data_IF_175898970782
#
_entry.id   IF_175898970782
#
_cell.length_a   1.000
_cell.length_b   1.000
_cell.length_c   1.000
_cell.angle_alpha   90.00
_cell.angle_beta   90.00
_cell.angle_gamma   90.00
#
_symmetry.space_group_name_H-M   'P 1'
#
loop_
_entity.id
_entity.type
_entity.pdbx_description
1 polymer ?
#
# COMPACT_ATOMS: atom_id res chain seq x y z
N UNK A 1 5.84 -3.96 4.43
CA UNK A 1 4.49 -5.08 4.18
C UNK A 1 3.55 -4.33 4.32
N UNK A 2 2.43 -3.95 3.39
CA UNK A 2 1.54 -3.59 3.15
C UNK A 2 0.01 -4.03 4.22
N UNK A 3 -0.78 -3.54 4.68
CA UNK A 3 -1.95 -3.61 5.72
C UNK A 3 -2.76 -3.15 4.99
N UNK A 4 -4.03 -4.16 6.04
CA UNK A 4 -5.34 -3.67 5.16
C UNK A 4 -6.17 -4.00 6.66
N UNK A 5 -7.29 -2.67 6.80
CA UNK A 5 -7.51 -2.74 7.93
C UNK A 5 -9.36 -3.06 7.95
N UNK A 6 -10.00 -4.33 8.39
CA UNK A 6 -10.97 -4.36 8.30
C UNK A 6 -11.90 -4.58 9.61
N UNK A 7 -12.84 -4.03 9.59
CA UNK A 7 -13.80 -3.59 10.39
C UNK A 7 -15.43 -5.05 10.49
N UNK A 8 -15.32 -6.10 11.03
CA UNK A 8 -15.96 -7.11 10.79
C UNK A 8 -16.93 -7.94 12.51
N UNK A 9 -17.48 -8.72 12.50
CA UNK A 9 -18.13 -9.78 12.88
C UNK A 9 -17.94 -10.75 12.87
N UNK A 10 -17.02 -11.57 13.91
CA UNK A 10 -16.85 -12.78 14.05
C UNK A 10 -17.57 -13.54 14.83
N UNK A 11 -18.28 -14.41 13.68
CA UNK A 11 -19.20 -15.40 14.51
C UNK A 11 -18.54 -16.64 14.94
N UNK A 12 -18.41 -17.54 15.95
CA UNK A 12 -18.34 -19.27 16.23
C UNK A 12 -19.41 -19.65 16.39
N UNK A 13 -19.47 -21.04 16.17
CA UNK A 13 -20.87 -21.89 16.40
C UNK A 13 -19.93 -22.93 16.65
N UNK A 14 -20.64 -24.02 17.96
CA UNK A 14 -20.28 -25.10 18.35
C UNK A 14 -20.51 -25.51 19.26
N UNK A 15 -21.11 -26.49 19.77
CA UNK A 15 -22.17 -27.61 20.47
C UNK A 15 -21.06 -27.94 21.86
N UNK A 16 -21.67 -27.87 22.89
CA UNK A 16 -21.00 -27.96 23.88
C UNK A 16 -21.92 -29.13 25.34
N UNK A 17 -21.58 -30.60 24.68
CA UNK A 17 -22.61 -31.73 25.90
C UNK A 17 -22.46 -30.94 27.23
N UNK A 18 -21.95 -30.40 27.64
CA UNK A 18 -21.63 -30.17 29.26
C UNK A 18 -23.01 -28.81 29.52
N UNK A 19 -23.68 -28.07 28.61
CA UNK A 19 -24.63 -26.81 29.03
C UNK A 19 -25.92 -27.79 28.49
N UNK A 20 -26.72 -27.50 29.83
CA UNK A 20 -28.14 -27.75 29.19
C UNK A 20 -28.97 -27.09 28.46
N UNK A 21 -29.19 -27.45 27.11
CA UNK A 21 -30.04 -26.15 25.88
C UNK A 21 -31.09 -25.71 26.96
N UNK A 22 -31.64 -24.70 26.41
CA UNK A 22 -32.97 -24.02 26.75
C UNK A 22 -34.36 -24.90 26.15
N UNK A 23 -34.98 -25.98 26.83
CA UNK A 23 -36.01 -26.77 26.35
C UNK A 23 -37.39 -25.49 25.73
N UNK A 24 -37.80 -24.40 26.74
CA UNK A 24 -38.85 -23.10 26.25
C UNK A 24 -38.82 -23.02 25.02
N UNK A 25 -37.51 -22.89 24.24
CA UNK A 25 -37.71 -21.90 23.37
C UNK A 25 -37.72 -23.34 21.59
N UNK A 26 -38.58 -22.29 20.53
CA UNK A 26 -39.16 -22.68 19.39
C UNK A 26 -37.88 -23.59 18.75
N UNK A 27 -37.79 -24.43 17.91
CA UNK A 27 -36.96 -24.82 16.97
C UNK A 27 -36.29 -23.46 16.13
N UNK A 28 -34.90 -23.33 16.01
CA UNK A 28 -34.44 -21.89 15.34
C UNK A 28 -34.78 -20.82 16.42
N UNK A 29 -35.08 -20.67 17.31
CA UNK A 29 -34.93 -19.46 18.07
C UNK A 29 -33.64 -19.49 19.16
N UNK A 30 -33.53 -17.84 19.36
CA UNK A 30 -31.73 -18.20 20.35
C UNK A 30 -32.12 -17.11 21.52
N UNK A 31 -31.99 -17.36 22.27
CA UNK A 31 -31.93 -17.12 23.72
C UNK A 31 -30.89 -16.30 23.71
N UNK A 32 -30.72 -15.18 24.81
CA UNK A 32 -29.68 -14.27 24.57
C UNK A 32 -28.92 -14.60 26.24
N UNK A 33 -27.82 -14.91 26.44
CA UNK A 33 -26.91 -15.23 27.66
C UNK A 33 -26.06 -14.21 27.50
N UNK A 34 -25.84 -13.80 29.24
CA UNK A 34 -25.30 -12.69 29.56
C UNK A 34 -23.62 -12.89 29.22
N UNK A 35 -22.64 -12.02 28.18
CA UNK A 35 -21.59 -12.01 27.91
C UNK A 35 -20.54 -12.61 28.77
N UNK A 36 -20.74 -12.46 30.29
CA UNK A 36 -19.91 -12.61 31.29
C UNK A 36 -19.76 -14.34 31.85
N UNK A 37 -20.88 -15.42 30.77
CA UNK A 37 -20.90 -16.84 30.87
C UNK A 37 -19.54 -17.09 30.02
N UNK A 38 -19.98 -16.26 29.20
CA UNK A 38 -18.67 -17.05 27.94
C UNK A 38 -16.90 -16.92 28.70
N UNK A 39 -16.94 -16.02 29.73
CA UNK A 39 -15.82 -16.38 30.38
C UNK A 39 -15.52 -17.46 31.53
N UNK A 40 -17.27 -18.28 31.62
CA UNK A 40 -17.05 -20.05 32.47
C UNK A 40 -17.21 -20.87 31.25
N UNK A 41 -17.56 -20.71 29.90
CA UNK A 41 -17.65 -21.51 29.36
C UNK A 41 -16.38 -21.80 28.24
N UNK A 42 -16.00 -23.11 27.65
CA UNK A 42 -14.71 -23.03 26.75
C UNK A 42 -15.21 -22.32 25.40
N UNK A 43 -13.98 -21.67 24.71
CA UNK A 43 -13.89 -21.02 23.96
C UNK A 43 -13.28 -21.77 23.05
N UNK A 44 -13.43 -21.64 21.65
CA UNK A 44 -12.40 -21.86 20.63
C UNK A 44 -10.96 -21.20 20.43
N UNK A 45 -9.59 -21.54 20.50
CA UNK A 45 -8.62 -20.33 20.27
C UNK A 45 -8.28 -20.10 19.32
N UNK A 46 -9.25 -18.94 18.57
CA UNK A 46 -9.27 -19.01 17.15
C UNK A 46 -7.75 -17.45 16.95
N UNK A 47 -7.12 -17.42 16.22
CA UNK A 47 -6.37 -16.45 16.25
C UNK A 47 -6.38 -16.23 14.22
N UNK A 48 -6.08 -14.86 14.17
CA UNK A 48 -5.70 -14.52 12.36
C UNK A 48 -4.36 -14.53 12.00
N UNK A 49 -3.99 -15.12 11.38
CA UNK A 49 -2.48 -15.06 10.65
C UNK A 49 -2.33 -13.90 10.50
N UNK A 50 -0.90 -13.16 10.60
CA UNK A 50 -0.29 -12.15 10.15
C UNK A 50 -1.37 -11.19 10.51
N UNK A 51 -2.20 -10.57 11.53
CA UNK A 51 -2.51 -9.53 11.93
C UNK A 51 -1.77 -8.95 12.94
N UNK A 52 -1.34 -7.58 12.71
CA UNK A 52 -0.51 -6.52 13.44
C UNK A 52 -1.31 -5.65 14.17
N UNK A 53 -2.03 -5.52 14.56
CA UNK A 53 -3.04 -5.33 15.56
C UNK A 53 -4.99 -5.32 15.86
N UNK A 54 -5.49 -5.67 16.39
CA UNK A 54 -6.18 -5.85 16.88
C UNK A 54 -7.17 -5.21 17.84
N UNK A 55 -7.99 -4.25 17.46
CA UNK A 55 -8.48 -3.23 17.92
C UNK A 55 -10.27 -3.80 18.55
N UNK A 56 -10.45 -3.58 20.15
CA UNK A 56 -11.95 -4.26 20.43
C UNK A 56 -12.80 -2.85 20.41
N UNK A 57 -13.91 -2.52 19.81
CA UNK A 57 -14.60 -1.14 20.10
C UNK A 57 -14.91 -1.55 21.45
N UNK A 58 -15.05 -0.28 22.42
CA UNK A 58 -14.98 -0.45 24.09
C UNK A 58 -15.76 0.84 24.53
N UNK A 59 -16.87 0.97 23.81
CA UNK A 59 -17.54 2.89 24.18
C UNK A 59 -18.28 2.49 25.30
N UNK A 60 -18.52 1.66 26.53
CA UNK A 60 -19.52 1.39 27.33
C UNK A 60 -19.31 0.08 27.92
N UNK A 61 -19.77 -1.13 26.46
CA UNK A 61 -19.52 -2.27 26.99
C UNK A 61 -19.11 -3.27 25.88
N UNK A 62 -18.22 -4.08 24.96
CA UNK A 62 -17.44 -4.93 24.23
C UNK A 62 -18.76 -5.38 23.27
N UNK A 63 -19.01 -4.88 22.01
CA UNK A 63 -20.12 -5.20 21.35
C UNK A 63 -19.76 -7.40 21.19
N UNK A 64 -20.25 -7.70 22.18
CA UNK A 64 -19.78 -9.10 22.26
C UNK A 64 -21.24 -9.68 22.86
N UNK A 65 -21.82 -11.31 21.95
CA UNK A 65 -23.02 -11.46 22.33
C UNK A 65 -23.02 -12.92 22.44
N UNK A 66 -23.37 -13.64 23.32
CA UNK A 66 -23.23 -15.23 23.53
C UNK A 66 -24.67 -15.70 23.82
N UNK A 67 -25.23 -16.16 22.74
CA UNK A 67 -26.30 -17.22 22.54
C UNK A 67 -26.03 -18.96 22.20
N UNK A 68 -27.52 -19.18 23.26
CA UNK A 68 -27.83 -20.55 22.86
C UNK A 68 -29.16 -21.06 22.06
N UNK A 69 -29.50 -22.00 21.21
CA UNK A 69 -30.85 -22.25 20.75
C UNK A 69 -30.57 -23.37 21.18
N UNK A 70 -32.01 -24.42 20.85
CA UNK A 70 -32.90 -25.89 22.07
C UNK A 70 -31.79 -26.71 21.50
N UNK A 71 -31.70 -26.82 20.91
CA UNK A 71 -30.01 -27.75 19.74
C UNK A 71 -29.43 -28.04 20.85
N UNK A 72 -28.87 -27.17 21.63
CA UNK A 72 -27.20 -26.85 22.31
C UNK A 72 -26.55 -26.11 21.28
N UNK A 73 -27.04 -25.95 20.09
CA UNK A 73 -25.88 -24.62 18.90
C UNK A 73 -25.68 -23.25 19.86
N UNK A 74 -24.33 -22.95 20.06
CA UNK A 74 -24.16 -22.23 20.95
C UNK A 74 -23.63 -21.15 19.81
N UNK A 75 -23.74 -19.37 19.81
CA UNK A 75 -23.29 -18.82 18.78
C UNK A 75 -22.20 -17.78 19.24
N UNK A 76 -20.75 -17.56 19.60
CA UNK A 76 -20.46 -16.53 19.94
C UNK A 76 -19.77 -15.14 19.12
N UNK A 77 -20.33 -13.99 19.50
CA UNK A 77 -19.85 -13.07 18.19
C UNK A 77 -19.23 -11.96 18.47
N UNK A 78 -18.29 -11.61 18.21
CA UNK A 78 -17.80 -10.43 18.65
C UNK A 78 -17.50 -9.48 17.45
N UNK A 79 -17.53 -8.01 17.76
CA UNK A 79 -16.61 -7.05 16.38
C UNK A 79 -15.17 -6.89 16.94
N UNK A 80 -14.68 -6.88 16.07
CA UNK A 80 -13.40 -6.38 15.65
C UNK A 80 -13.21 -6.20 14.59
N UNK A 81 -11.96 -4.65 15.03
CA UNK A 81 -11.66 -3.83 13.82
C UNK A 81 -9.93 -4.65 13.82
N UNK A 82 -9.76 -5.21 12.55
CA UNK A 82 -8.35 -6.09 12.84
C UNK A 82 -7.53 -5.24 11.90
N UNK A 83 -5.88 -5.24 11.77
CA UNK A 83 -5.01 -4.60 10.71
C UNK A 83 -4.58 -5.73 10.19
N UNK A 84 -4.41 -6.40 9.17
CA UNK A 84 -3.64 -7.26 8.80
C UNK A 84 -2.71 -7.23 7.29
N UNK A 85 -1.34 -8.45 7.67
CA UNK A 85 -0.87 -7.99 6.69
C UNK A 85 -0.89 -8.60 5.57
N UNK A 86 -1.02 -8.14 4.60
CA UNK A 86 -1.02 -8.34 2.87
C UNK A 86 -0.32 -8.15 2.22
N UNK A 87 0.45 -8.89 1.50
CA UNK A 87 1.55 -8.81 0.49
C UNK A 87 1.01 -8.56 -0.73
N UNK A 88 0.94 -7.27 -1.40
CA UNK A 88 0.31 -6.00 -2.83
C UNK A 88 1.52 -6.58 -3.56
N UNK A 89 1.12 -7.33 -4.91
CA UNK A 89 2.20 -6.71 -5.68
C UNK A 89 1.92 -5.85 -6.49
N UNK A 90 2.65 -4.61 -6.68
CA UNK A 90 2.32 -2.97 -7.22
C UNK A 90 2.90 -3.33 -8.90
N UNK A 91 3.47 -4.17 -9.44
CA UNK A 91 4.02 -4.52 -10.55
C UNK A 91 3.38 -3.62 -11.92
N UNK A 92 2.27 -4.11 -11.71
CA UNK A 92 1.44 -3.45 -12.91
C UNK A 92 0.79 -1.91 -12.41
N UNK A 93 0.65 -1.53 -11.12
CA UNK A 93 -0.13 -0.68 -10.43
C UNK A 93 -0.08 0.83 -11.60
N UNK A 94 -1.28 1.43 -12.07
CA UNK A 94 -2.34 1.14 -11.36
C UNK A 94 -3.93 0.61 -11.94
N UNK A 95 -3.07 -0.07 -12.87
CA UNK A 95 -3.76 -1.54 -13.47
C UNK A 95 -3.83 -2.98 -12.63
N UNK A 96 -3.32 -2.76 -11.55
CA UNK A 96 -3.23 -3.88 -10.37
C UNK A 96 -4.28 -4.71 -10.02
N UNK A 97 -4.57 -5.96 -9.86
CA UNK A 97 -5.51 -6.78 -8.77
C UNK A 97 -4.81 -7.25 -7.78
N UNK A 98 -5.45 -6.76 -6.40
CA UNK A 98 -4.20 -7.42 -4.93
C UNK A 98 -5.50 -8.56 -4.57
N UNK A 99 -4.89 -9.77 -4.07
CA UNK A 99 -5.31 -11.04 -3.57
C UNK A 99 -4.66 -11.22 -2.52
N UNK A 100 -5.55 -10.68 -1.53
CA UNK A 100 -5.06 -11.22 0.07
C UNK A 100 -5.70 -12.39 0.52
N UNK A 101 -5.21 -13.05 1.74
CA UNK A 101 -5.68 -14.03 2.38
C UNK A 101 -5.74 -13.77 3.83
N UNK A 102 -7.27 -13.94 4.11
CA UNK A 102 -7.16 -14.03 5.85
C UNK A 102 -7.59 -15.35 6.70
N UNK A 103 -6.31 -15.92 6.85
CA UNK A 103 -6.19 -17.13 7.96
C UNK A 103 -6.86 -17.30 9.04
N UNK A 104 -7.71 -17.85 9.60
CA UNK A 104 -7.90 -18.12 11.33
C UNK A 104 -8.06 -19.77 11.17
N UNK A 105 -6.86 -20.18 12.28
CA UNK A 105 -6.38 -21.13 12.46
C UNK A 105 -6.47 -21.56 14.23
N UNK A 106 -6.87 -22.63 14.68
CA UNK A 106 -6.87 -23.31 15.60
C UNK A 106 -5.56 -22.65 16.57
N UNK A 107 -5.17 -21.89 17.33
CA UNK A 107 -4.09 -21.70 17.85
C UNK A 107 -3.41 -23.07 18.92
N UNK A 108 -4.13 -23.49 19.79
CA UNK A 108 -3.94 -24.64 20.50
C UNK A 108 -4.22 -25.61 20.22
N UNK A 109 -4.99 -26.41 19.81
CA UNK A 109 -5.92 -27.56 18.96
C UNK A 109 -5.75 -27.91 17.90
N UNK A 110 -4.88 -29.03 17.15
CA UNK A 110 -4.72 -29.55 16.32
C UNK A 110 -5.92 -30.56 15.48
N UNK A 111 -6.09 -30.44 14.20
CA UNK A 111 -7.14 -30.91 13.28
C UNK A 111 -7.35 -32.55 13.85
N UNK A 112 -7.01 -33.00 14.71
CA UNK A 112 -7.65 -34.14 15.30
C UNK A 112 -8.38 -33.93 16.22
N UNK A 113 -8.96 -32.83 17.22
CA UNK A 113 -9.46 -32.30 18.75
C UNK A 113 -9.80 -31.14 17.95
N UNK A 114 -10.21 -30.92 17.12
CA UNK A 114 -11.03 -29.23 16.30
C UNK A 114 -11.27 -29.68 14.93
N UNK A 115 -12.30 -29.08 14.44
CA UNK A 115 -12.35 -29.01 12.66
C UNK A 115 -12.57 -27.26 12.84
N UNK A 116 -12.40 -27.15 11.80
CA UNK A 116 -13.01 -25.59 11.41
C UNK A 116 -13.92 -25.59 10.01
N UNK A 117 -14.75 -25.28 10.18
CA UNK A 117 -15.90 -24.85 8.84
C UNK A 117 -16.56 -23.84 8.57
N UNK A 118 -17.15 -23.80 7.26
CA UNK A 118 -17.69 -22.10 7.57
C UNK A 118 -19.44 -23.02 7.30
N UNK A 119 -20.06 -21.60 8.73
CA UNK A 119 -21.35 -21.72 9.02
C UNK A 119 -22.32 -21.48 7.70
N UNK A 120 -21.85 -20.57 7.09
CA UNK A 120 -22.42 -20.36 5.75
C UNK A 120 -21.47 -20.29 5.10
N UNK A 121 -21.35 -20.47 3.54
CA UNK A 121 -20.26 -20.04 2.68
C UNK A 121 -19.92 -18.78 2.15
N UNK A 122 -21.15 -17.93 2.39
CA UNK A 122 -21.62 -16.84 1.62
C UNK A 122 -20.73 -15.28 2.98
N UNK A 123 -19.70 -14.82 2.88
CA UNK A 123 -19.42 -14.07 3.72
C UNK A 123 -20.21 -12.97 3.17
N UNK A 124 -20.97 -12.03 4.57
CA UNK A 124 -22.05 -11.04 4.86
C UNK A 124 -21.00 -9.97 4.53
N UNK A 125 -21.82 -8.72 3.83
CA UNK A 125 -21.42 -7.85 3.38
C UNK A 125 -22.61 -6.61 3.79
N UNK A 126 -22.48 -5.60 4.54
CA UNK A 126 -23.17 -4.21 4.45
C UNK A 126 -23.17 -3.85 3.36
N UNK A 127 -24.71 -3.62 2.54
CA UNK A 127 -24.69 -3.30 0.86
C UNK A 127 -24.26 -1.56 1.18
N UNK A 128 -23.63 -0.60 2.26
CA UNK A 128 -23.39 0.45 2.60
C UNK A 128 -21.51 0.55 2.49
N UNK A 129 -21.03 -0.48 2.09
CA UNK A 129 -19.97 -0.27 2.58
C UNK A 129 -19.05 -0.44 0.64
N UNK A 130 -18.61 0.99 0.74
CA UNK A 130 -17.74 1.10 -0.52
C UNK A 130 -16.38 1.99 -0.84
N UNK A 131 -15.22 1.57 -0.99
CA UNK A 131 -14.41 1.90 -1.40
C UNK A 131 -14.46 2.62 -2.79
N UNK A 132 -13.84 4.31 -2.30
CA UNK A 132 -13.94 5.02 -3.78
C UNK A 132 -12.18 5.15 -4.08
N UNK A 133 -11.60 3.87 -3.87
CA UNK A 133 -10.15 3.25 -4.95
C UNK A 133 -10.20 2.56 -5.15
N UNK A 134 -11.02 1.24 -4.76
CA UNK A 134 -11.01 -0.23 -4.69
C UNK A 134 -12.59 -0.25 -5.37
N UNK A 135 -12.40 -1.48 -6.24
CA UNK A 135 -13.72 -2.72 -6.08
C UNK A 135 -13.19 -3.84 -5.47
N UNK A 136 -13.70 -4.13 -4.45
CA UNK A 136 -13.49 -5.39 -3.73
C UNK A 136 -15.03 -6.59 -3.83
N UNK A 137 -14.23 -7.83 -3.22
CA UNK A 137 -14.66 -9.03 -3.60
C UNK A 137 -14.18 -9.48 -2.25
N UNK A 138 -15.03 -10.33 -1.40
CA UNK A 138 -15.16 -11.67 -0.74
C UNK A 138 -15.24 -13.05 -0.66
N UNK A 139 -14.64 -13.96 -0.68
CA UNK A 139 -14.64 -15.23 -1.40
C UNK A 139 -14.67 -16.30 0.44
N UNK A 140 -15.15 -16.86 0.89
CA UNK A 140 -14.88 -17.97 1.70
C UNK A 140 -13.62 -18.92 0.66
N UNK A 141 -12.60 -19.40 1.54
CA UNK A 141 -11.90 -20.72 0.69
C UNK A 141 -11.86 -21.73 1.62
N UNK A 142 -12.10 -23.02 1.02
CA UNK A 142 -12.63 -24.25 1.28
C UNK A 142 -11.50 -24.45 2.38
N UNK A 143 -11.71 -25.31 3.20
CA UNK A 143 -10.63 -25.75 4.74
C UNK A 143 -9.26 -26.51 4.13
N UNK A 144 -8.58 -25.55 4.23
CA UNK A 144 -6.71 -26.22 4.36
C UNK A 144 -6.27 -26.42 5.89
N UNK A 145 -6.09 -27.75 6.02
CA UNK A 145 -5.11 -27.69 7.27
C UNK A 145 -3.66 -26.70 7.06
N UNK A 146 -3.40 -26.04 8.14
CA UNK A 146 -1.75 -25.82 8.04
C UNK A 146 -1.40 -26.53 9.02
N UNK A 147 0.17 -26.96 8.39
CA UNK A 147 1.19 -27.60 9.55
C UNK A 147 2.33 -26.86 9.88
N UNK A 148 2.30 -26.64 11.35
CA UNK A 148 3.56 -26.26 11.90
C UNK A 148 4.13 -27.09 12.97
N UNK A 149 5.51 -27.51 12.66
CA UNK A 149 5.91 -28.28 13.60
C UNK A 149 5.71 -30.06 13.47
N UNK A 150 5.49 -30.42 12.12
CA UNK A 150 4.77 -31.81 11.99
C UNK A 150 3.58 -32.20 12.50
N UNK A 151 2.82 -31.27 12.90
CA UNK A 151 1.33 -31.14 13.74
C UNK A 151 0.45 -30.24 12.57
N UNK A 152 -1.11 -30.73 12.52
CA UNK A 152 -1.72 -30.06 11.41
C UNK A 152 -3.00 -29.37 12.03
N UNK A 153 -3.65 -28.22 12.13
CA UNK A 153 -3.93 -27.09 12.71
C UNK A 153 -5.65 -27.07 11.67
N UNK A 154 -6.63 -27.25 12.30
CA UNK A 154 -7.87 -26.32 11.22
C UNK A 154 -7.17 -25.34 11.02
N UNK A 155 -7.51 -24.89 10.00
CA UNK A 155 -7.66 -23.29 9.33
C UNK A 155 -8.82 -23.17 8.34
N UNK A 156 -9.50 -22.20 8.23
CA UNK A 156 -10.33 -21.75 7.38
C UNK A 156 -10.06 -20.58 7.00
N UNK A 157 -9.91 -20.16 5.54
CA UNK A 157 -9.37 -18.61 5.01
C UNK A 157 -10.28 -17.95 4.27
N UNK A 158 -10.12 -16.82 4.32
CA UNK A 158 -10.99 -15.47 3.73
C UNK A 158 -9.98 -15.52 2.53
N UNK A 159 -10.37 -15.22 1.25
CA UNK A 159 -9.83 -14.28 -0.07
C UNK A 159 -10.66 -13.05 -0.50
N UNK A 160 -9.63 -11.80 -0.28
CA UNK A 160 -9.80 -10.72 -0.50
C UNK A 160 -9.75 -10.52 -1.80
N UNK A 161 -10.13 -10.24 -2.83
CA UNK A 161 -9.51 -9.28 -4.08
C UNK A 161 -9.92 -7.98 -4.35
N UNK A 162 -9.26 -7.45 -4.66
CA UNK A 162 -8.99 -5.67 -4.37
C UNK A 162 -8.94 -5.23 -5.88
N UNK A 163 -9.45 -4.64 -6.60
CA UNK A 163 -9.51 -4.45 -7.96
C UNK A 163 -9.44 -2.78 -7.78
N UNK A 164 -8.27 -2.08 -8.11
CA UNK A 164 -8.08 -0.55 -8.08
C UNK A 164 -9.11 -0.20 -9.39
N UNK A 165 -9.52 1.00 -9.00
CA UNK A 165 -10.94 1.94 -10.08
C UNK A 165 -9.23 2.97 -11.06
N UNK A 166 -9.48 2.54 -12.19
CA UNK A 166 -8.72 3.38 -13.30
C UNK A 166 -8.71 4.60 -13.16
N UNK A 167 -10.16 5.35 -13.05
CA UNK A 167 -10.08 6.57 -13.77
C UNK A 167 -9.64 7.69 -13.28
N UNK A 168 -9.14 7.82 -11.49
CA UNK A 168 -8.37 9.00 -10.94
C UNK A 168 -7.20 8.67 -11.92
N UNK A 169 -6.34 7.81 -11.72
CA UNK A 169 -4.72 7.50 -12.67
C UNK A 169 -5.25 8.40 -13.78
N UNK A 170 -6.37 7.83 -14.55
CA UNK A 170 -6.51 8.12 -15.68
C UNK A 170 -6.80 9.75 -16.08
N UNK A 171 -6.99 10.33 -15.66
CA UNK A 171 -7.48 11.82 -15.50
C UNK A 171 -6.12 12.86 -14.52
N UNK A 172 -5.67 12.39 -13.72
CA UNK A 172 -5.22 13.26 -12.87
C UNK A 172 -2.76 13.03 -13.63
N UNK A 173 -3.10 11.70 -13.93
CA UNK A 173 -1.58 11.18 -13.99
C UNK A 173 -1.39 10.87 -15.76
N UNK A 174 -2.30 9.82 -16.61
CA UNK A 174 -1.89 9.77 -17.49
C UNK A 174 -2.33 10.79 -18.79
N UNK A 175 -3.46 11.82 -18.68
CA UNK A 175 -3.96 12.57 -19.47
C UNK A 175 -3.05 13.82 -19.73
N UNK A 176 -2.67 14.38 -18.28
CA UNK A 176 -1.87 15.61 -18.07
C UNK A 176 -0.33 14.92 -18.61
N UNK A 177 0.26 14.16 -18.43
CA UNK A 177 1.62 13.61 -18.85
C UNK A 177 1.76 13.77 -20.45
N UNK A 178 0.33 12.89 -21.00
CA UNK A 178 0.15 13.01 -22.33
C UNK A 178 0.09 14.66 -22.98
N UNK A 179 -0.52 15.20 -22.64
CA UNK A 179 -0.63 16.72 -22.72
C UNK A 179 0.91 17.26 -22.50
N UNK A 180 1.52 17.25 -21.58
CA UNK A 180 3.32 17.86 -21.75
C UNK A 180 3.96 17.52 -22.58
N UNK A 181 4.05 15.83 -23.57
CA UNK A 181 4.46 15.11 -24.46
C UNK A 181 3.71 15.70 -25.81
N UNK A 182 2.58 16.22 -25.98
CA UNK A 182 2.12 17.05 -26.87
C UNK A 182 2.60 18.04 -26.93
N UNK A 183 2.77 19.40 -25.91
CA UNK A 183 3.51 20.25 -26.26
C UNK A 183 4.74 20.50 -25.77
N UNK A 184 5.67 19.59 -25.84
CA UNK A 184 7.15 19.11 -26.34
C UNK A 184 7.19 19.20 -27.88
N UNK A 185 6.30 18.95 -28.68
CA UNK A 185 5.97 18.56 -30.16
C UNK A 185 5.75 19.48 -30.73
N UNK A 186 4.78 20.43 -30.22
CA UNK A 186 4.45 21.89 -30.52
C UNK A 186 5.35 22.90 -30.81
N UNK A 187 6.22 22.67 -29.74
CA UNK A 187 7.77 23.52 -29.45
C UNK A 187 8.09 23.66 -31.10
N UNK A 188 8.56 22.19 -31.81
CA UNK A 188 9.31 21.76 -32.69
C UNK A 188 8.78 22.58 -33.66
N UNK A 189 7.33 23.07 -33.69
CA UNK A 189 6.92 23.87 -34.68
C UNK A 189 7.16 25.58 -35.02
N UNK A 190 7.63 25.42 -33.95
CA UNK A 190 8.22 27.29 -33.43
C UNK A 190 8.89 27.54 -34.26
N UNK A 191 9.10 28.36 -35.45
CA UNK A 191 10.09 28.74 -36.09
C UNK A 191 11.29 29.43 -35.03
N UNK A 192 12.41 29.28 -35.84
CA UNK A 192 13.53 29.21 -35.79
C UNK A 192 13.94 30.77 -34.98
N UNK A 193 13.15 31.72 -35.46
CA UNK A 193 13.82 33.11 -34.92
C UNK A 193 13.10 33.51 -33.34
N UNK A 194 12.46 32.71 -32.82
CA UNK A 194 12.64 32.23 -31.21
C UNK A 194 12.73 31.88 -30.62
N UNK A 195 14.02 32.23 -30.50
CA UNK A 195 15.00 30.84 -30.26
C UNK A 195 14.96 30.60 -28.47
N UNK A 196 14.79 31.61 -27.73
CA UNK A 196 14.58 31.77 -26.15
C UNK A 196 13.49 31.62 -25.92
N UNK A 197 12.71 31.44 -26.44
CA UNK A 197 11.16 31.07 -26.32
C UNK A 197 11.06 29.75 -26.36
N UNK A 198 11.10 28.74 -27.26
CA UNK A 198 11.53 27.66 -27.43
C UNK A 198 11.83 26.90 -26.38
N UNK A 199 13.43 27.47 -26.02
CA UNK A 199 13.77 26.91 -24.95
C UNK A 199 13.07 26.64 -23.19
N UNK A 200 12.46 27.75 -22.88
CA UNK A 200 11.89 28.17 -22.25
C UNK A 200 10.77 27.58 -21.92
N UNK A 201 9.72 27.29 -22.66
CA UNK A 201 9.21 26.41 -23.05
C UNK A 201 9.33 24.78 -22.89
N UNK A 202 10.17 24.20 -23.35
CA UNK A 202 10.74 23.03 -23.23
C UNK A 202 11.42 22.78 -21.85
N UNK A 203 12.79 23.51 -21.27
CA UNK A 203 12.96 23.65 -19.90
C UNK A 203 11.85 23.54 -18.95
N UNK A 204 10.55 23.90 -18.59
CA UNK A 204 9.85 24.33 -18.23
C UNK A 204 8.79 23.00 -18.49
N UNK A 205 8.55 22.32 -19.51
CA UNK A 205 7.77 21.30 -19.18
C UNK A 205 8.59 20.10 -19.05
N UNK A 206 9.44 20.30 -19.06
CA UNK A 206 10.78 18.91 -18.78
C UNK A 206 10.62 18.91 -17.03
N UNK A 207 10.74 20.21 -16.57
CA UNK A 207 10.52 20.29 -14.49
C UNK A 207 9.27 20.11 -14.53
N UNK A 208 8.38 20.29 -15.36
CA UNK A 208 7.03 20.34 -14.73
C UNK A 208 6.51 18.41 -15.00
N UNK A 209 6.99 18.11 -16.20
CA UNK A 209 6.73 16.60 -16.19
C UNK A 209 7.44 15.86 -14.88
N UNK A 210 9.02 15.85 -14.60
CA UNK A 210 9.83 15.52 -13.47
C UNK A 210 9.45 15.61 -11.97
N UNK A 211 8.66 16.88 -11.85
CA UNK A 211 7.94 17.44 -10.60
C UNK A 211 6.57 16.29 -10.56
N UNK A 212 6.14 16.48 -11.19
CA UNK A 212 4.37 15.31 -11.83
C UNK A 212 5.26 13.95 -10.99
N UNK A 213 6.33 13.61 -11.79
CA UNK A 213 7.13 12.12 -11.40
C UNK A 213 7.19 11.84 -9.99
N UNK A 214 8.01 13.07 -9.52
CA UNK A 214 7.88 12.66 -7.76
C UNK A 214 6.49 13.15 -7.26
N UNK A 215 5.88 13.68 -7.44
CA UNK A 215 4.44 13.78 -6.78
C UNK A 215 3.69 12.61 -6.91
N UNK A 216 3.70 11.69 -8.17
CA UNK A 216 3.11 10.48 -8.25
C UNK A 216 3.36 9.59 -7.28
N UNK A 217 5.11 9.61 -7.36
CA UNK A 217 5.79 8.77 -6.64
C UNK A 217 5.40 8.81 -4.89
N UNK A 218 5.14 9.89 -4.57
CA UNK A 218 4.94 9.88 -3.00
C UNK A 218 3.10 9.86 -2.59
N UNK A 219 2.31 9.51 -3.77
CA UNK A 219 1.32 9.15 -3.60
C UNK A 219 0.92 7.36 -3.19
N UNK A 220 2.14 6.84 -4.46
CA UNK A 220 2.04 5.37 -4.38
C UNK A 220 2.96 4.77 -2.94
N UNK A 221 2.61 3.81 -2.51
CA UNK A 221 3.65 2.84 -2.19
C UNK A 221 5.27 2.26 -2.39
N UNK A 222 5.64 2.98 -1.70
CA UNK A 222 7.20 2.69 -1.92
C UNK A 222 7.97 1.61 -1.79
N UNK A 223 7.70 0.72 -3.34
CA UNK A 223 8.42 -0.67 -3.39
C UNK A 223 9.29 -0.26 -4.20
N UNK A 224 10.64 -1.23 -4.17
CA UNK A 224 11.84 -1.63 -4.15
C UNK A 224 12.01 -1.70 -6.17
N UNK A 225 10.68 -2.18 -7.00
CA UNK A 225 10.89 -2.83 -7.66
C UNK A 225 10.34 -1.24 -8.90
N UNK A 226 10.54 -1.46 -9.77
CA UNK A 226 9.64 -0.28 -11.40
C UNK A 226 7.80 -0.88 -11.50
N UNK A 227 6.77 -0.27 -11.50
CA UNK A 227 5.63 0.05 -11.72
C UNK A 227 5.66 0.35 -12.58
N UNK A 228 4.38 0.06 -13.56
CA UNK A 228 3.78 0.47 -15.04
C UNK A 228 4.14 2.01 -14.91
N UNK A 229 3.17 2.77 -13.84
CA UNK A 229 3.24 3.95 -13.70
C UNK A 229 4.34 4.35 -13.79
N UNK A 230 5.64 4.16 -13.10
CA UNK A 230 6.78 4.56 -13.76
C UNK A 230 7.65 4.92 -15.12
N UNK A 231 7.24 3.61 -15.59
CA UNK A 231 7.82 3.04 -16.80
C UNK A 231 7.03 4.09 -17.63
N UNK A 232 5.81 4.46 -17.79
CA UNK A 232 5.15 5.60 -18.68
C UNK A 232 5.75 6.80 -18.44
N UNK A 233 6.08 7.32 -16.84
CA UNK A 233 6.61 8.23 -16.67
C UNK A 233 8.02 9.14 -17.40
N UNK A 234 8.66 7.67 -17.36
CA UNK A 234 10.06 7.59 -17.49
C UNK A 234 10.01 7.56 -19.26
N UNK A 235 8.91 6.89 -19.59
CA UNK A 235 9.11 7.19 -21.53
C UNK A 235 8.57 8.57 -21.47
N UNK A 236 7.93 9.05 -20.81
CA UNK A 236 7.74 10.66 -21.44
C UNK A 236 8.47 11.92 -21.11
N UNK A 237 9.52 10.99 -19.90
CA UNK A 237 10.58 12.11 -19.53
C UNK A 237 11.38 11.84 -20.69
N UNK A 238 11.60 11.07 -21.11
CA UNK A 238 12.86 10.54 -22.59
C UNK A 238 12.43 11.11 -23.41
N UNK A 239 10.93 11.72 -23.82
CA UNK A 239 10.44 11.86 -25.18
C UNK A 239 10.78 13.64 -25.44
N UNK A 240 10.43 14.18 -23.85
CA UNK A 240 10.92 16.16 -23.45
C UNK A 240 12.02 16.05 -23.82
N UNK A 241 13.04 15.00 -23.11
CA UNK A 241 14.62 14.72 -23.32
C UNK A 241 15.15 14.79 -24.82
N UNK A 242 14.32 14.44 -25.85
CA UNK A 242 14.77 14.47 -27.13
C UNK A 242 14.37 15.11 -27.69
N UNK A 243 13.52 16.29 -27.26
CA UNK A 243 13.11 17.41 -28.03
C UNK A 243 14.22 17.96 -27.41
N UNK A 244 14.17 18.08 -26.24
CA UNK A 244 15.32 19.55 -25.83
C UNK A 244 17.06 19.32 -26.39
N UNK A 245 17.33 17.79 -26.74
CA UNK A 245 18.50 17.83 -27.24
C UNK A 245 18.75 18.06 -28.57
N UNK A 246 17.29 17.70 -29.69
CA UNK A 246 17.12 17.80 -30.88
C UNK A 246 17.40 19.71 -30.91
N UNK A 247 16.78 20.44 -30.09
CA UNK A 247 17.11 21.84 -29.80
C UNK A 247 18.25 22.07 -30.03
N UNK A 248 19.47 21.63 -28.68
CA UNK A 248 20.86 21.88 -28.53
C UNK A 248 21.29 21.45 -30.02
N UNK A 249 21.19 20.41 -30.44
CA UNK A 249 21.69 20.09 -32.02
C UNK A 249 21.40 21.42 -32.99
N UNK A 250 20.33 21.61 -32.96
CA UNK A 250 19.93 23.35 -33.84
C UNK A 250 20.72 24.32 -33.42
N UNK A 251 20.48 24.66 -32.59
CA UNK A 251 21.59 25.68 -31.90
C UNK A 251 23.03 25.69 -32.70
N UNK A 252 23.69 24.50 -32.17
CA UNK A 252 24.91 24.05 -32.42
C UNK A 252 25.36 24.22 -33.93
N UNK A 253 24.47 23.91 -34.63
CA UNK A 253 24.05 24.09 -36.39
C UNK A 253 24.37 25.79 -36.89
N UNK A 254 23.29 25.78 -36.23
CA UNK A 254 22.88 27.72 -36.05
C UNK A 254 24.38 28.36 -36.78
N UNK A 255 24.66 28.40 -35.11
CA UNK A 255 26.29 28.47 -34.62
C UNK A 255 27.16 28.48 -35.62
N UNK A 256 27.23 27.37 -36.53
CA UNK A 256 28.50 26.81 -37.00
C UNK A 256 28.23 27.45 -38.24
N UNK A 257 26.85 27.37 -38.88
CA UNK A 257 26.66 28.17 -40.64
C UNK A 257 26.81 29.48 -40.31
N UNK A 258 26.53 30.12 -39.24
CA UNK A 258 27.07 31.93 -38.93
C UNK A 258 28.13 31.75 -39.29
N UNK A 259 29.28 31.05 -38.70
CA UNK A 259 30.75 31.11 -38.74
C UNK A 259 31.50 30.96 -39.87
N UNK A 260 30.81 29.72 -40.84
CA UNK A 260 31.26 29.76 -42.30
C UNK A 260 30.60 31.37 -43.15
N UNK A 261 30.02 31.73 -42.93
CA UNK A 261 29.00 33.04 -43.63
C UNK A 261 30.00 34.64 -43.48
N UNK A 262 30.56 34.01 -42.34
CA UNK A 262 31.08 35.72 -42.14
C UNK A 262 32.59 35.81 -43.64
N UNK A 263 32.63 36.77 -44.28
CA UNK A 263 33.67 37.23 -45.54
C UNK A 263 34.42 37.58 -44.59
N UNK A 264 36.03 37.10 -45.10
CA UNK A 264 37.49 37.34 -44.54
C UNK A 264 37.64 38.91 -44.38
N UNK A 265 36.88 39.92 -43.42
CA UNK A 265 37.04 40.85 -42.86
C UNK A 265 38.52 41.46 -42.88
N UNK A 266 39.26 42.03 -43.49
CA UNK A 266 40.68 42.46 -44.28
C UNK A 266 40.87 43.16 -42.72
N UNK A 267 42.29 42.89 -42.39
CA UNK A 267 42.60 43.34 -41.32
C UNK A 267 43.30 45.38 -41.69
N UNK A 268 41.74 46.21 -41.02
CA UNK A 268 42.41 47.18 -40.57
C UNK A 268 42.90 47.70 -39.69
N UNK A 269 44.36 47.89 -39.70
CA UNK A 269 45.22 48.67 -38.84
C UNK A 269 44.68 50.46 -38.63
N UNK A 270 44.46 50.58 -37.73
CA UNK A 270 45.19 52.22 -37.27
C UNK A 270 44.58 52.66 -36.07
N UNK A 271 45.50 53.07 -35.56
CA UNK A 271 45.70 54.10 -34.19
C UNK A 271 45.32 53.92 -32.78
N UNK A 272 46.11 53.44 -31.95
CA UNK A 272 46.45 53.84 -30.57
C UNK A 272 45.63 55.57 -30.61
N UNK A 273 44.74 56.14 -29.85
CA UNK A 273 45.26 57.37 -28.86
C UNK A 273 45.33 56.77 -27.29
N UNK A 274 46.14 57.11 -26.84
CA UNK A 274 46.44 57.61 -25.27
C UNK A 274 45.70 58.88 -24.27
N UNK A 275 45.64 58.55 -23.43
CA UNK A 275 44.62 59.50 -22.82
C UNK A 275 44.25 58.50 -21.03
N UNK A 276 45.55 58.44 -20.62
CA UNK A 276 45.86 59.47 -19.12
C UNK A 276 45.49 59.19 -17.78
N UNK A 277 45.86 58.91 -17.21
CA UNK A 277 46.12 59.23 -15.54
C UNK A 277 44.68 59.45 -14.44
N UNK A 278 44.48 58.73 -13.24
CA UNK A 278 45.51 58.46 -11.82
C UNK A 278 45.03 57.61 -11.05
N UNK A 279 46.10 56.73 -11.12
CA UNK A 279 46.27 56.07 -9.39
C UNK A 279 45.09 56.55 -8.08
N UNK A 280 45.12 55.55 -7.32
CA UNK A 280 45.20 55.20 -6.15
C UNK A 280 45.04 53.55 -5.73
N UNK A 281 46.51 53.52 -5.36
CA UNK A 281 46.73 52.15 -4.51
C UNK A 281 46.12 51.73 -3.22
N UNK A 282 45.85 50.32 -3.24
CA UNK A 282 45.69 49.66 -1.79
C UNK A 282 44.80 48.62 -1.83
N UNK A 283 45.75 47.21 -1.37
CA UNK A 283 46.71 46.61 -0.78
C UNK A 283 46.32 45.27 -0.47
N UNK A 284 47.47 44.03 -0.56
CA UNK A 284 47.82 42.90 -0.21
C UNK A 284 46.77 42.39 0.17
N UNK A 285 46.78 40.77 -0.36
CA UNK A 285 47.61 39.88 -0.05
C UNK A 285 46.09 39.11 1.03
N UNK A 286 45.81 37.75 0.50
CA UNK A 286 46.39 36.49 0.46
C UNK A 286 45.13 35.50 -0.03
N UNK A 287 45.54 34.57 -0.82
CA UNK A 287 45.60 32.93 -0.55
C UNK A 287 45.30 32.46 0.60
N UNK A 288 43.98 31.45 0.90
CA UNK A 288 43.99 29.87 0.35
C UNK A 288 43.37 29.33 0.76
N UNK A 289 42.40 28.80 -0.34
CA UNK A 289 42.55 26.73 0.06
C UNK A 289 42.14 26.51 1.32
N UNK A 290 41.29 25.84 1.37
CA UNK A 290 41.33 24.60 1.96
C UNK A 290 40.40 23.58 1.97
N UNK A 291 39.94 22.23 2.62
CA UNK A 291 39.21 21.23 1.63
C UNK A 291 38.40 20.79 2.98
N UNK A 292 37.42 19.64 2.15
CA UNK A 292 36.58 18.93 2.39
C UNK A 292 36.93 18.00 3.53
N UNK A 293 35.96 17.67 4.46
CA UNK A 293 35.43 16.54 5.25
C UNK A 293 34.32 16.05 5.31
N UNK A 294 34.25 14.56 5.03
CA UNK A 294 32.98 14.14 4.92
C UNK A 294 32.54 13.36 6.42
N UNK A 295 31.51 12.58 6.41
CA UNK A 295 30.96 11.83 7.18
C UNK A 295 31.34 10.89 7.84
N UNK A 296 30.09 10.58 9.11
CA UNK A 296 29.81 9.28 9.65
C UNK A 296 28.45 9.13 10.29
N UNK A 297 28.28 7.94 9.81
CA UNK A 297 26.77 7.47 10.82
C UNK A 297 26.62 6.44 11.46
N UNK A 298 25.94 6.22 12.40
CA UNK A 298 25.50 5.06 13.34
C UNK A 298 25.53 4.45 14.35
N UNK A 299 24.99 4.11 15.21
CA UNK A 299 24.84 2.94 15.72
C UNK A 299 23.70 2.94 16.96
N UNK A 300 22.46 2.12 16.78
CA UNK A 300 21.84 1.98 18.06
C UNK A 300 21.92 0.56 17.77
N UNK A 301 21.40 0.00 19.42
CA UNK A 301 21.69 -1.62 19.42
C UNK A 301 20.05 -1.98 20.58
N UNK A 302 19.35 -2.88 20.31
CA UNK A 302 18.33 -3.01 21.21
C UNK A 302 18.39 -4.57 21.76
N UNK A 303 17.62 -4.66 22.76
CA UNK A 303 17.15 -6.03 23.35
C UNK A 303 15.99 -5.48 24.96
N UNK A 304 15.70 -6.92 25.42
CA UNK A 304 14.79 -7.78 24.93
C UNK A 304 12.76 -7.77 26.04
N UNK A 305 12.20 -8.53 25.33
CA UNK A 305 11.08 -9.13 26.38
C UNK A 305 11.23 -10.17 26.20
N UNK A 306 10.46 -11.22 26.69
CA UNK A 306 10.32 -12.75 27.24
C UNK A 306 9.29 -13.18 27.31
N UNK A 307 8.91 -14.17 27.22
CA UNK A 307 7.49 -14.76 27.04
C UNK A 307 6.82 -15.29 28.10
N UNK A 308 5.03 -15.24 28.57
CA UNK A 308 4.33 -16.38 28.76
C UNK A 308 4.36 -17.82 29.50
N UNK A 309 3.74 -17.66 30.58
CA UNK A 309 2.98 -19.24 30.85
C UNK A 309 1.92 -19.14 31.86
N UNK A 310 0.65 -19.15 31.52
CA UNK A 310 -0.45 -19.26 31.62
C UNK A 310 -1.39 -21.11 32.10
N UNK A 311 -1.38 -21.26 32.25
CA UNK A 311 -1.97 -22.95 32.77
C UNK A 311 -3.29 -23.65 32.07
N UNK A 312 -3.18 -23.77 31.08
CA UNK A 312 -4.71 -24.33 30.28
C UNK A 312 -4.83 -26.06 30.56
N UNK A 313 -5.91 -26.26 31.52
CA UNK A 313 -6.08 -27.71 32.25
C UNK A 313 -6.32 -28.54 30.94
N UNK A 314 -6.00 -29.62 31.40
CA UNK A 314 -6.71 -30.81 30.03
C UNK A 314 -7.72 -31.13 30.50
N UNK A 315 -8.22 -31.73 29.22
CA UNK A 315 -9.41 -32.78 28.76
C UNK A 315 -9.27 -34.13 28.28
N UNK A 316 -9.96 -34.64 28.10
CA UNK A 316 -9.54 -36.16 27.70
C UNK A 316 -10.14 -36.75 26.43
N UNK A 317 -9.34 -37.38 25.38
CA UNK A 317 -9.48 -38.13 24.46
C UNK A 317 -10.76 -38.56 24.00
N UNK A 318 -10.95 -38.12 22.57
CA UNK A 318 -12.50 -39.31 22.73
C UNK A 318 -13.53 -38.53 21.10
N UNK A 319 -13.61 -37.70 20.84
CA UNK A 319 -14.24 -37.13 19.35
C UNK A 319 -13.90 -35.63 19.43
N UNK A 320 -13.79 -35.29 18.24
CA UNK A 320 -13.36 -34.05 17.94
C UNK A 320 -14.56 -32.80 17.60
N UNK A 321 -14.30 -31.94 18.07
CA UNK A 321 -15.72 -30.78 18.23
C UNK A 321 -15.62 -30.03 17.22
N UNK A 322 -16.64 -29.77 16.69
CA UNK A 322 -16.78 -28.60 15.24
C UNK A 322 -17.02 -27.22 15.69
N UNK A 323 -16.28 -27.04 15.19
CA UNK A 323 -16.55 -25.54 15.13
C UNK A 323 -16.74 -24.39 13.40
N UNK A 324 -17.50 -24.11 13.38
CA UNK A 324 -18.50 -23.42 12.38
C UNK A 324 -18.05 -21.95 12.66
N UNK A 325 -17.58 -21.55 11.58
CA UNK A 325 -17.04 -19.62 11.23
C UNK A 325 -18.16 -18.90 10.18
N UNK A 326 -18.46 -17.78 10.67
CA UNK A 326 -19.59 -17.17 9.98
C UNK A 326 -18.88 -15.36 10.20
N UNK A 327 -18.25 -14.99 8.76
CA UNK A 327 -17.88 -13.55 8.92
C UNK A 327 -18.72 -12.49 8.16
N UNK A 328 -19.03 -11.62 8.97
CA UNK A 328 -19.83 -10.36 8.47
C UNK A 328 -19.28 -9.01 8.42
N UNK A 329 -19.12 -8.47 7.04
CA UNK A 329 -18.22 -7.07 7.11
C UNK A 329 -19.33 -5.99 7.65
N UNK A 330 -19.15 -5.12 8.13
CA UNK A 330 -19.69 -3.96 9.34
C UNK A 330 -19.72 -2.54 8.48
N UNK A 331 -18.36 -1.56 8.43
CA UNK A 331 -18.20 -0.25 7.77
C UNK A 331 -16.98 -0.48 7.39
N UNK A 332 -16.33 0.39 6.26
CA UNK A 332 -15.35 1.17 5.53
C UNK A 332 -13.74 0.49 6.27
#
# INVERSE_FOLDING_TARGET
>A
MMDITIEWFIRLYWRDRRLTPPEHLAKGEWENIAPDIAKHVWLPTTFIDHVKEVTKPSLLVAPESFRMQNDGLIRYSISVTTRVSCPMDFSAYPFDNQVCYFKMESYQFTAKQVSYNWFDPKIGRSPQIQSGQFDFDFYSVQQQNTSHQNRSYPTVMIELVLRRRIVYHLMNTFLPSGLFVMVSWLTLLVPHHQMPARMVLTITTLLTLVSMFAGVRQETPKVSYAKAVDQWMIMCVIFVFCVLFEFTVVIFLHERGKRTSKPSATPQVVQERRGRYNLTNRGRNTATSFTNHASSFLRFKPAAVTPAESDAGGRPHGEGQEVRVQCCLIED
#
